data_IF_283725910953
#
_entry.id   IF_283725910953
#
_cell.length_a   1.000
_cell.length_b   1.000
_cell.length_c   1.000
_cell.angle_alpha   90.00
_cell.angle_beta   90.00
_cell.angle_gamma   90.00
#
_symmetry.space_group_name_H-M   'P 1'
#
loop_
_entity.id
_entity.type
_entity.pdbx_description
1 polymer ?
#
# COMPACT_ATOMS: atom_id res chain seq x y z
N UNK A 1 -20.86 -8.84 12.28
CA UNK A 1 -20.10 -8.79 10.81
C UNK A 1 -19.68 -7.48 11.11
N UNK A 2 -18.23 -7.84 10.51
CA UNK A 2 -17.39 -6.29 10.68
C UNK A 2 -17.85 -5.42 9.49
N UNK A 3 -17.98 -3.43 10.12
CA UNK A 3 -18.33 -2.59 8.81
C UNK A 3 -17.40 -1.67 8.93
N UNK A 4 -16.77 -2.11 7.72
CA UNK A 4 -15.97 -0.62 7.67
C UNK A 4 -16.28 0.63 7.08
N UNK A 5 -16.38 1.84 7.86
CA UNK A 5 -16.61 2.77 7.27
C UNK A 5 -16.02 4.43 7.17
N UNK A 6 -15.79 4.77 6.31
CA UNK A 6 -14.88 6.07 6.54
C UNK A 6 -15.68 7.21 7.03
N UNK A 7 -14.94 8.02 8.27
CA UNK A 7 -16.09 9.30 8.62
C UNK A 7 -14.74 10.24 9.14
N UNK A 8 -15.63 11.55 8.65
CA UNK A 8 -15.22 12.69 8.83
C UNK A 8 -14.76 13.04 7.04
N UNK A 9 -14.53 14.18 6.64
CA UNK A 9 -14.60 14.87 5.47
C UNK A 9 -12.89 14.77 5.31
N UNK A 10 -12.18 15.73 5.65
CA UNK A 10 -10.82 15.67 5.10
C UNK A 10 -10.00 14.97 6.16
N UNK A 11 -9.12 13.89 5.98
CA UNK A 11 -8.25 13.09 6.33
C UNK A 11 -8.92 12.41 7.18
N UNK A 12 -9.99 11.23 6.66
CA UNK A 12 -11.07 10.69 7.14
C UNK A 12 -10.15 9.68 8.13
N UNK A 13 -10.81 9.41 9.91
CA UNK A 13 -10.63 7.90 10.17
C UNK A 13 -11.71 6.72 9.84
N UNK A 14 -11.00 5.63 10.13
CA UNK A 14 -11.41 4.37 9.42
C UNK A 14 -12.65 3.92 10.79
N UNK A 15 -13.34 4.29 10.80
CA UNK A 15 -14.23 3.60 12.40
C UNK A 15 -14.92 2.11 12.12
N UNK A 16 -14.13 1.65 12.34
CA UNK A 16 -14.87 -0.06 12.64
C UNK A 16 -15.49 -0.68 13.15
N UNK A 17 -16.86 -1.38 13.38
CA UNK A 17 -18.04 -1.91 13.78
C UNK A 17 -17.91 -3.71 14.14
N UNK A 18 -17.50 -4.21 15.14
CA UNK A 18 -17.37 -5.14 15.46
C UNK A 18 -18.22 -6.16 16.34
N UNK A 19 -19.16 -7.27 16.19
CA UNK A 19 -19.50 -8.10 16.61
C UNK A 19 -18.32 -9.12 17.80
N UNK A 20 -18.95 -9.49 18.58
CA UNK A 20 -18.59 -10.57 19.85
C UNK A 20 -17.48 -11.47 18.49
N UNK A 21 -16.72 -11.89 18.91
CA UNK A 21 -15.73 -12.78 17.70
C UNK A 21 -15.75 -12.13 16.63
N UNK A 22 -15.92 -11.16 16.26
CA UNK A 22 -15.44 -10.52 14.80
C UNK A 22 -13.74 -10.35 15.16
N UNK A 23 -13.10 -10.41 14.12
CA UNK A 23 -11.59 -10.10 14.24
C UNK A 23 -10.83 -9.20 12.82
N UNK A 24 -10.42 -8.03 13.09
CA UNK A 24 -9.77 -7.38 12.31
C UNK A 24 -8.09 -7.54 12.26
N UNK A 25 -7.71 -7.53 10.97
CA UNK A 25 -6.15 -6.85 10.96
C UNK A 25 -6.00 -5.76 10.15
N UNK A 26 -5.19 -4.68 11.06
CA UNK A 26 -4.61 -3.13 11.30
C UNK A 26 -3.07 -3.04 10.92
N UNK A 27 -2.54 -1.68 10.41
CA UNK A 27 -1.21 -1.46 10.54
C UNK A 27 -1.04 -0.83 11.81
N UNK A 28 0.10 -1.02 12.42
CA UNK A 28 0.17 -0.67 13.51
C UNK A 28 0.67 0.85 13.90
N UNK A 29 0.04 1.16 14.96
CA UNK A 29 0.06 2.76 15.55
C UNK A 29 -1.37 3.67 14.66
N UNK A 30 -2.22 2.39 14.20
CA UNK A 30 -2.72 3.44 13.25
C UNK A 30 -4.32 3.39 14.60
N UNK A 31 -4.20 2.78 15.58
CA UNK A 31 -5.36 3.10 16.46
C UNK A 31 -5.20 4.47 16.86
N UNK A 32 -6.07 4.82 17.22
CA UNK A 32 -7.07 6.23 17.55
C UNK A 32 -7.41 6.15 19.12
N UNK A 33 -8.29 5.03 18.92
CA UNK A 33 -9.47 4.39 19.93
C UNK A 33 -10.10 3.37 19.83
N UNK A 34 -10.06 2.49 21.18
CA UNK A 34 -10.89 0.94 20.61
C UNK A 34 -12.04 1.34 22.20
N UNK A 35 -13.04 0.94 21.82
CA UNK A 35 -13.93 0.29 23.30
C UNK A 35 -13.42 -0.57 24.21
N UNK A 36 -14.10 -0.76 25.31
CA UNK A 36 -13.04 -1.93 26.12
C UNK A 36 -13.46 -3.30 25.86
N UNK A 37 -14.43 -3.38 25.45
CA UNK A 37 -15.01 -4.89 25.01
C UNK A 37 -13.93 -5.79 24.03
N UNK A 38 -13.21 -4.94 23.19
CA UNK A 38 -12.13 -5.12 22.14
C UNK A 38 -10.91 -5.37 22.31
N UNK A 39 -10.04 -6.55 22.01
CA UNK A 39 -8.34 -6.34 22.23
C UNK A 39 -7.88 -6.23 21.24
N UNK A 40 -6.76 -5.75 21.45
CA UNK A 40 -5.77 -5.11 20.49
C UNK A 40 -4.50 -6.57 20.98
N UNK A 41 -3.86 -7.24 19.72
CA UNK A 41 -3.05 -8.20 19.77
C UNK A 41 -1.99 -8.15 19.09
N UNK A 42 -0.92 -8.24 19.08
CA UNK A 42 0.33 -7.65 18.48
C UNK A 42 1.54 -6.89 19.53
N UNK A 43 2.63 -7.15 18.72
CA UNK A 43 4.08 -6.87 19.34
C UNK A 43 4.18 -5.41 18.91
N UNK A 44 4.51 -4.13 19.59
CA UNK A 44 4.83 -3.17 19.45
C UNK A 44 6.31 -3.11 19.22
N UNK A 45 7.17 -4.20 19.50
CA UNK A 45 8.16 -4.25 19.28
C UNK A 45 8.71 -5.15 18.18
N UNK A 46 9.57 -4.47 17.31
CA UNK A 46 10.05 -5.19 15.63
C UNK A 46 9.98 -4.27 14.77
N UNK A 47 10.44 -3.05 14.22
CA UNK A 47 10.17 -2.60 13.11
C UNK A 47 10.03 -3.07 11.38
N UNK A 48 9.09 -2.33 11.09
CA UNK A 48 8.91 -2.83 9.75
C UNK A 48 9.48 -3.92 8.92
N UNK A 49 10.71 -3.34 8.94
CA UNK A 49 11.75 -4.51 8.07
C UNK A 49 11.75 -5.97 8.75
N UNK A 50 11.62 -6.07 10.28
CA UNK A 50 11.81 -7.40 10.90
C UNK A 50 10.53 -8.32 10.86
N UNK A 51 9.87 -7.55 10.63
CA UNK A 51 8.24 -8.22 10.20
C UNK A 51 8.27 -8.80 8.57
N UNK A 52 8.68 -7.84 7.65
CA UNK A 52 9.01 -8.09 6.39
C UNK A 52 9.83 -9.14 6.14
N UNK A 53 11.00 -8.95 6.68
CA UNK A 53 11.76 -10.31 6.41
C UNK A 53 11.37 -11.57 7.54
N UNK A 54 10.78 -11.72 8.02
CA UNK A 54 9.58 -13.03 8.52
C UNK A 54 9.32 -13.57 7.64
N UNK A 55 8.03 -12.52 7.02
CA UNK A 55 6.88 -12.93 5.75
C UNK A 55 7.84 -13.31 4.63
N UNK A 56 9.02 -12.93 4.38
CA UNK A 56 10.13 -13.24 3.34
C UNK A 56 10.29 -14.81 3.49
N UNK A 57 11.40 -14.67 4.71
CA UNK A 57 11.57 -16.39 5.28
C UNK A 57 10.95 -17.39 5.02
N UNK A 58 9.60 -17.40 5.86
CA UNK A 58 8.99 -18.24 6.10
C UNK A 58 7.15 -18.28 5.42
N UNK A 59 7.10 -17.10 4.50
CA UNK A 59 6.02 -17.31 3.91
C UNK A 59 4.59 -16.52 4.21
N UNK A 60 5.03 -16.38 5.78
CA UNK A 60 3.90 -15.71 6.81
C UNK A 60 3.29 -14.46 5.92
N UNK A 61 1.89 -14.63 6.75
CA UNK A 61 1.40 -13.10 6.06
C UNK A 61 1.85 -12.07 6.85
N UNK A 62 1.75 -10.48 6.28
CA UNK A 62 2.22 -9.42 6.80
C UNK A 62 1.17 -9.19 7.03
N UNK A 63 0.61 -9.35 8.42
CA UNK A 63 -0.26 -8.63 9.48
C UNK A 63 0.56 -7.94 10.64
N UNK A 64 0.41 -7.22 10.92
CA UNK A 64 1.31 -6.20 12.14
C UNK A 64 0.60 -6.51 13.32
N UNK A 65 -0.94 -6.27 13.38
CA UNK A 65 -2.14 -5.57 14.75
C UNK A 65 -3.19 -6.45 14.09
N UNK A 66 -3.59 -6.86 14.86
CA UNK A 66 -4.94 -7.67 15.05
C UNK A 66 -5.16 -6.72 16.41
N UNK A 67 -6.90 -6.64 15.93
CA UNK A 67 -8.16 -6.14 16.82
C UNK A 67 -9.54 -7.54 17.03
N UNK A 68 -9.74 -7.64 17.99
CA UNK A 68 -10.72 -8.58 18.37
C UNK A 68 -11.61 -8.31 19.67
N UNK A 69 -12.97 -8.48 18.83
CA UNK A 69 -14.52 -7.96 20.04
C UNK A 69 -14.23 -9.34 20.98
N UNK A 70 -13.25 -9.56 22.02
CA UNK A 70 -13.44 -10.79 22.66
C UNK A 70 -14.43 -10.84 24.03
N UNK A 71 -14.30 -9.63 24.33
CA UNK A 71 -15.53 -9.16 25.37
C UNK A 71 -17.32 -9.04 25.11
N UNK A 72 -17.10 -8.02 23.95
CA UNK A 72 -18.55 -8.11 23.31
C UNK A 72 -18.37 -7.53 22.33
N UNK A 73 -19.42 -7.09 21.46
CA UNK A 73 -19.53 -5.90 20.80
C UNK A 73 -18.73 -4.57 20.93
N UNK A 74 -18.17 -3.99 19.95
CA UNK A 74 -17.58 -2.56 20.19
C UNK A 74 -17.03 -2.14 18.89
N UNK A 75 -16.99 -1.06 19.13
CA UNK A 75 -16.03 -0.14 18.06
C UNK A 75 -14.50 -0.17 18.21
N UNK A 76 -14.04 0.47 17.45
CA UNK A 76 -12.76 1.00 17.10
C UNK A 76 -12.80 1.84 15.88
N UNK A 77 -11.71 3.24 16.07
CA UNK A 77 -11.38 4.26 15.56
C UNK A 77 -9.72 3.56 14.93
N UNK A 78 -9.45 3.64 13.54
CA UNK A 78 -8.62 3.98 12.96
C UNK A 78 -8.06 4.79 12.07
N UNK A 79 -6.58 5.42 12.01
CA UNK A 79 -6.28 6.65 11.09
C UNK A 79 -4.82 6.16 10.47
N UNK A 80 -5.26 6.57 9.42
CA UNK A 80 -3.61 5.94 8.26
C UNK A 80 -2.57 7.44 8.50
N UNK A 81 -1.41 6.89 8.93
CA UNK A 81 0.21 7.47 9.17
C UNK A 81 0.33 8.38 8.01
N UNK A 82 0.30 8.83 6.91
CA UNK A 82 -0.10 9.86 6.25
C UNK A 82 -1.57 10.43 6.84
N UNK A 83 -1.82 11.98 5.89
CA UNK A 83 -2.84 12.54 5.84
C UNK A 83 -3.51 12.24 3.79
N UNK A 84 -4.65 11.75 4.36
CA UNK A 84 -5.13 11.45 2.53
C UNK A 84 -6.05 11.21 2.95
N UNK A 85 -6.89 10.38 1.47
CA UNK A 85 -7.95 9.62 1.49
C UNK A 85 -7.80 8.21 2.03
N UNK A 86 -8.93 7.69 2.03
CA UNK A 86 -9.02 6.10 2.57
C UNK A 86 -9.83 5.96 1.76
N UNK A 87 -9.36 4.60 1.19
CA UNK A 87 -10.82 3.49 0.13
C UNK A 87 -10.96 2.10 0.72
N UNK A 88 -12.31 1.73 0.94
CA UNK A 88 -12.53 0.28 1.54
C UNK A 88 -13.02 -0.15 0.20
N UNK A 89 -12.09 -1.32 -0.55
CA UNK A 89 -12.09 -2.17 -1.30
C UNK A 89 -12.27 -3.81 -1.04
N UNK A 90 -13.49 -3.94 -2.15
CA UNK A 90 -13.98 -5.80 -1.55
C UNK A 90 -13.00 -6.60 -2.72
N UNK A 91 -12.39 -7.59 -1.62
CA UNK A 91 -11.30 -8.98 -2.08
C UNK A 91 -12.03 -9.79 -2.12
N UNK A 92 -11.77 -10.29 -3.28
CA UNK A 92 -12.41 -12.05 -3.49
C UNK A 92 -12.11 -12.45 -4.88
N UNK A 93 -13.58 -12.41 -5.47
CA UNK A 93 -13.17 -12.23 -6.93
C UNK A 93 -12.36 -11.59 -7.65
N UNK A 94 -11.95 -10.13 -7.38
CA UNK A 94 -11.31 -9.46 -7.61
C UNK A 94 -9.97 -9.31 -6.47
N UNK A 95 -8.90 -8.98 -6.55
CA UNK A 95 -7.13 -9.09 -6.06
C UNK A 95 -6.80 -7.91 -6.05
N UNK A 96 -5.86 -7.39 -5.80
CA UNK A 96 -5.13 -6.27 -5.48
C UNK A 96 -4.09 -6.25 -5.42
N UNK A 97 -2.88 -5.58 -5.73
CA UNK A 97 -1.57 -5.65 -5.73
C UNK A 97 -1.50 -4.20 -4.82
N UNK A 98 -0.88 -3.79 -3.58
CA UNK A 98 -1.04 -2.74 -2.92
C UNK A 98 0.57 -2.00 -2.94
N UNK A 99 0.63 -1.05 -2.82
CA UNK A 99 2.25 -0.11 -2.71
C UNK A 99 2.72 -0.37 -0.53
N UNK A 100 3.69 -0.31 -0.66
CA UNK A 100 4.15 -0.64 0.86
C UNK A 100 3.75 0.89 1.07
N UNK A 101 2.87 0.71 2.25
CA UNK A 101 2.53 1.79 3.59
C UNK A 101 1.46 2.36 2.66
N UNK A 102 0.69 1.72 1.49
CA UNK A 102 -0.59 1.92 1.18
C UNK A 102 -1.91 0.99 2.55
N UNK A 103 -1.53 -0.10 2.82
CA UNK A 103 -2.47 -1.34 3.70
C UNK A 103 -2.67 -0.03 5.09
N UNK A 104 -4.19 -0.16 5.49
CA UNK A 104 -4.32 0.59 6.56
C UNK A 104 -5.40 -0.92 7.42
N UNK A 105 -6.38 -2.05 6.82
CA UNK A 105 -6.86 -2.97 7.77
C UNK A 105 -7.18 -3.74 6.84
N UNK A 106 -8.29 -4.89 7.55
CA UNK A 106 -8.46 -6.02 6.69
C UNK A 106 -9.16 -6.57 7.59
N UNK A 107 -10.42 -6.85 6.85
CA UNK A 107 -11.22 -8.38 7.56
C UNK A 107 -10.16 -9.83 7.44
N UNK A 108 -11.09 -10.66 8.86
CA UNK A 108 -9.84 -11.81 8.89
C UNK A 108 -9.95 -12.65 7.99
N UNK A 109 -10.86 -12.48 6.68
CA UNK A 109 -10.99 -13.87 5.32
C UNK A 109 -10.13 -13.25 4.62
N UNK A 110 -9.12 -12.18 4.45
CA UNK A 110 -7.80 -11.62 3.67
C UNK A 110 -6.72 -12.19 4.40
N UNK A 111 -5.32 -11.96 3.41
CA UNK A 111 -4.27 -12.18 3.96
C UNK A 111 -3.80 -11.31 2.51
N UNK A 112 -2.73 -10.82 3.61
CA UNK A 112 -1.17 -10.30 2.62
C UNK A 112 -0.28 -10.93 2.54
N UNK A 113 0.16 -10.69 1.33
CA UNK A 113 1.71 -11.92 1.17
C UNK A 113 2.71 -10.68 0.16
N UNK A 114 3.54 -10.95 0.68
CA UNK A 114 4.57 -10.17 -0.27
C UNK A 114 4.91 -10.80 -1.73
N UNK A 115 4.27 -9.99 -2.59
CA UNK A 115 5.12 -10.55 -4.00
C UNK A 115 6.87 -10.39 -4.52
N UNK A 116 7.34 -11.52 -4.39
CA UNK A 116 8.70 -12.15 -4.96
C UNK A 116 9.29 -11.85 -6.23
N UNK A 117 7.91 -11.03 -7.03
CA UNK A 117 8.27 -11.26 -7.89
C UNK A 117 10.00 -10.94 -9.06
N UNK A 118 10.86 -11.73 -9.49
CA UNK A 118 12.23 -11.06 -9.82
C UNK A 118 12.73 -9.72 -10.49
N UNK A 119 11.97 -9.19 -10.71
CA UNK A 119 11.93 -7.31 -10.36
C UNK A 119 12.32 -6.71 -9.14
N UNK A 120 11.74 -7.09 -8.13
CA UNK A 120 11.67 -6.56 -6.87
C UNK A 120 13.21 -7.03 -6.09
N UNK A 121 13.80 -8.03 -6.81
CA UNK A 121 15.28 -8.12 -6.13
C UNK A 121 15.88 -7.36 -6.28
N UNK A 122 15.80 -6.28 -7.69
CA UNK A 122 17.18 -5.96 -8.47
C UNK A 122 16.68 -4.84 -7.34
N UNK A 123 15.56 -4.30 -7.41
CA UNK A 123 15.12 -2.65 -6.72
C UNK A 123 15.43 -2.80 -5.44
N UNK A 124 14.67 -3.59 -4.54
CA UNK A 124 15.23 -3.83 -3.47
C UNK A 124 16.58 -3.24 -2.42
N UNK A 125 17.47 -4.50 -3.52
CA UNK A 125 18.98 -3.59 -3.78
C UNK A 125 19.12 -2.50 -3.96
N UNK A 126 18.91 -1.53 -4.94
CA UNK A 126 19.25 -0.37 -4.95
C UNK A 126 18.17 0.96 -4.38
N UNK A 127 16.91 0.57 -3.82
CA UNK A 127 16.32 1.49 -3.60
C UNK A 127 16.14 1.78 -1.90
N UNK A 128 16.93 0.41 -1.16
CA UNK A 128 16.35 0.81 -0.08
C UNK A 128 14.71 0.06 0.66
N UNK A 129 14.61 -0.44 -0.29
CA UNK A 129 13.12 -1.64 0.48
C UNK A 129 11.77 -1.45 -0.44
N UNK A 130 11.56 -1.54 -1.61
CA UNK A 130 10.37 -1.88 -2.81
C UNK A 130 10.11 -3.18 -2.43
N UNK A 131 8.79 -3.11 -1.61
CA UNK A 131 7.79 -4.90 -1.94
C UNK A 131 6.34 -3.77 -2.67
N UNK A 132 5.80 -4.97 -3.23
CA UNK A 132 4.61 -5.03 -3.53
C UNK A 132 3.52 -6.07 -2.63
N UNK A 133 2.46 -5.81 -1.89
CA UNK A 133 1.70 -6.56 -1.31
C UNK A 133 0.72 -7.33 -2.54
N UNK A 134 0.34 -8.38 -1.99
CA UNK A 134 -0.67 -8.75 -2.87
C UNK A 134 -2.02 -9.66 -1.98
N UNK A 135 -3.12 -9.43 -2.08
CA UNK A 135 -4.13 -9.48 -1.35
C UNK A 135 -4.66 -11.08 -1.79
N UNK A 136 -5.51 -11.77 -0.86
CA UNK A 136 -5.67 -13.23 -0.96
C UNK A 136 -6.90 -13.70 -0.25
N UNK A 137 -7.67 -14.65 -0.25
CA UNK A 137 -9.07 -14.46 0.14
C UNK A 137 -9.85 -13.62 -0.30
N UNK A 138 -10.98 -13.64 0.74
CA UNK A 138 -12.63 -12.77 1.02
C UNK A 138 -12.71 -11.81 1.51
N UNK A 139 -13.24 -10.69 1.65
CA UNK A 139 -13.66 -10.00 2.62
C UNK A 139 -13.31 -8.32 2.27
N UNK A 140 -12.83 -7.68 2.85
CA UNK A 140 -12.42 -6.06 2.63
C UNK A 140 -11.24 -5.71 3.31
N UNK A 141 -10.59 -4.83 2.26
CA UNK A 141 -9.30 -4.24 2.82
C UNK A 141 -9.46 -2.75 2.36
N UNK A 142 -8.87 -1.80 3.28
CA UNK A 142 -8.67 -0.47 3.58
C UNK A 142 -7.29 -0.13 3.11
N UNK A 143 -6.85 0.64 2.12
CA UNK A 143 -6.04 1.41 1.61
C UNK A 143 -6.01 2.28 2.04
N UNK A 144 -4.85 3.64 2.36
CA UNK A 144 -4.25 5.08 2.05
C UNK A 144 -3.76 5.90 1.06
N UNK A 145 -3.76 6.74 0.91
CA UNK A 145 -2.87 7.49 -0.15
C UNK A 145 -2.57 8.82 0.74
N UNK A 146 -1.62 8.98 0.12
CA UNK A 146 -1.20 10.87 0.79
C UNK A 146 -1.78 11.58 -0.13
N UNK A 147 -2.48 12.47 0.59
CA UNK A 147 -3.84 13.74 -0.11
C UNK A 147 -5.11 13.08 -0.86
N UNK A 148 -5.46 13.51 -1.66
CA UNK A 148 -6.52 13.10 -1.99
C UNK A 148 -6.77 11.89 -3.25
N UNK A 149 -7.31 10.50 -3.08
CA UNK A 149 -7.36 9.40 -3.96
C UNK A 149 -7.85 9.48 -5.04
N UNK A 150 -7.58 8.83 -6.50
CA UNK A 150 -8.14 9.29 -7.83
C UNK A 150 -8.04 8.31 -8.28
N UNK A 151 -9.41 7.38 -9.13
CA UNK A 151 -9.16 5.99 -9.71
C UNK A 151 -8.95 6.30 -10.93
N UNK A 152 -7.97 5.08 -11.68
CA UNK A 152 -7.67 5.29 -13.11
C UNK A 152 -8.17 4.24 -13.99
N UNK A 153 -8.94 4.07 -14.84
CA UNK A 153 -9.14 3.31 -15.73
C UNK A 153 -7.98 2.58 -16.80
N UNK A 154 -7.26 1.44 -16.45
CA UNK A 154 -6.16 1.09 -17.50
C UNK A 154 -7.51 0.32 -18.70
N UNK A 155 -7.15 0.48 -19.82
CA UNK A 155 -7.74 -0.07 -20.99
C UNK A 155 -7.12 -1.01 -22.12
N UNK A 156 -7.20 -1.83 -22.79
CA UNK A 156 -6.16 -2.37 -24.01
C UNK A 156 -5.62 -1.38 -24.85
N UNK A 157 -4.46 -1.91 -25.01
CA UNK A 157 -4.15 -0.11 -25.80
C UNK A 157 -3.76 1.03 -25.90
N UNK A 158 -4.00 1.23 -24.26
CA UNK A 158 -4.10 3.01 -23.82
C UNK A 158 -3.13 2.19 -22.17
N UNK A 159 -2.05 2.30 -22.34
CA UNK A 159 -1.17 1.99 -21.14
C UNK A 159 -0.93 3.33 -20.83
N UNK A 160 -0.93 3.19 -18.90
CA UNK A 160 -0.66 4.43 -18.66
C UNK A 160 0.48 4.06 -17.78
N UNK A 161 1.09 5.31 -17.58
CA UNK A 161 2.58 5.45 -16.88
C UNK A 161 2.63 6.33 -15.67
N UNK A 162 2.54 6.36 -14.60
CA UNK A 162 2.50 6.78 -13.45
C UNK A 162 3.71 6.75 -12.74
N UNK A 163 4.31 7.69 -11.96
CA UNK A 163 5.44 7.77 -10.56
C UNK A 163 4.75 6.97 -9.86
N UNK A 164 5.16 5.39 -9.21
CA UNK A 164 5.24 4.79 -8.36
C UNK A 164 4.85 5.60 -6.87
N UNK A 165 5.67 6.70 -6.69
CA UNK A 165 5.18 7.17 -5.46
C UNK A 165 3.86 8.23 -5.34
N UNK A 166 3.12 7.67 -6.37
CA UNK A 166 1.56 8.47 -6.50
C UNK A 166 0.74 6.79 -6.74
N UNK A 167 1.03 5.87 -6.60
CA UNK A 167 0.03 4.16 -6.92
C UNK A 167 0.38 4.33 -5.68
N UNK A 168 -1.22 4.07 -5.41
CA UNK A 168 -1.52 3.19 -3.75
C UNK A 168 -1.78 1.78 -3.93
N UNK A 169 -2.51 1.04 -4.70
CA UNK A 169 -2.94 -0.08 -5.40
C UNK A 169 -3.52 -0.11 -6.59
N UNK A 170 -3.90 -1.67 -7.11
CA UNK A 170 -3.84 -1.65 -8.42
C UNK A 170 -5.02 -3.01 -8.62
N UNK A 171 -5.33 -3.26 -9.85
CA UNK A 171 -5.96 -4.62 -10.07
C UNK A 171 -4.55 -5.58 -10.35
N UNK A 172 -4.68 -6.87 -9.83
CA UNK A 172 -3.83 -7.49 -9.89
C UNK A 172 -3.69 -8.41 -11.07
N UNK A 173 -4.72 -8.20 -11.65
CA UNK A 173 -4.70 -8.61 -13.38
C UNK A 173 -3.95 -7.73 -14.38
N UNK A 174 -3.76 -6.76 -14.21
CA UNK A 174 -2.91 -6.05 -14.92
C UNK A 174 -1.51 -5.96 -15.18
N UNK A 175 -1.32 -5.81 -16.04
CA UNK A 175 0.56 -6.36 -16.30
C UNK A 175 1.14 -4.91 -16.09
N UNK A 176 2.27 -5.06 -15.17
CA UNK A 176 3.10 -3.69 -15.15
C UNK A 176 4.77 -3.88 -15.54
N UNK A 177 5.44 -2.75 -15.75
CA UNK A 177 6.88 -2.97 -15.66
C UNK A 177 7.02 -1.50 -15.08
N UNK A 178 8.35 -2.44 -14.69
CA UNK A 178 9.19 -1.12 -13.76
C UNK A 178 10.08 -0.11 -14.67
N UNK A 179 10.23 1.11 -14.88
CA UNK A 179 10.88 1.14 -15.67
C UNK A 179 12.01 2.77 -14.70
N UNK A 180 13.31 2.49 -14.23
CA UNK A 180 13.98 3.01 -13.45
C UNK A 180 14.77 3.94 -14.10
N UNK A 181 14.97 5.23 -13.39
CA UNK A 181 15.15 6.80 -14.27
C UNK A 181 16.68 6.77 -13.59
N UNK A 182 17.49 6.29 -14.01
CA UNK A 182 19.09 5.85 -13.70
C UNK A 182 19.80 6.83 -14.19
N UNK A 183 19.73 8.30 -13.35
CA UNK A 183 21.33 9.48 -13.92
C UNK A 183 22.19 8.18 -13.25
N UNK A 184 23.38 8.48 -14.95
CA UNK A 184 24.28 7.85 -14.89
C UNK A 184 24.84 6.23 -14.76
N UNK A 185 24.73 5.55 -15.71
CA UNK A 185 25.86 4.29 -16.17
C UNK A 185 25.49 4.41 -17.52
N UNK A 186 26.72 4.64 -18.18
CA UNK A 186 26.75 4.60 -19.48
C UNK A 186 27.42 2.29 -19.77
N UNK A 187 26.91 2.44 -20.64
CA UNK A 187 27.27 0.74 -21.34
C UNK A 187 25.46 -0.13 -21.55
N UNK A 188 25.61 -0.82 -22.53
CA UNK A 188 24.13 -0.78 -23.12
C UNK A 188 24.08 -2.38 -23.25
N UNK A 189 22.89 -2.75 -23.72
CA UNK A 189 22.54 -3.83 -24.54
C UNK A 189 20.73 -3.50 -24.55
N UNK A 190 20.61 -3.03 -26.27
CA UNK A 190 19.43 -3.80 -26.90
C UNK A 190 17.60 -3.43 -26.47
N UNK A 191 17.19 -2.31 -26.68
CA UNK A 191 16.01 -2.28 -27.18
C UNK A 191 14.64 -2.75 -26.75
N UNK A 192 13.68 -1.36 -26.04
CA UNK A 192 12.29 -1.00 -26.74
C UNK A 192 11.73 0.16 -26.48
N UNK A 193 12.94 0.51 -25.24
CA UNK A 193 12.24 2.30 -25.46
C UNK A 193 13.37 3.46 -25.44
N UNK A 194 13.73 3.99 -26.85
CA UNK A 194 13.98 4.61 -27.44
C UNK A 194 13.62 5.88 -27.20
N UNK A 195 12.81 6.28 -25.92
CA UNK A 195 11.82 7.63 -26.11
C UNK A 195 11.08 7.58 -24.37
N UNK A 196 11.77 7.05 -23.52
CA UNK A 196 11.96 7.50 -22.01
C UNK A 196 13.40 8.04 -22.01
N UNK A 197 14.22 8.16 -22.41
CA UNK A 197 15.41 9.40 -22.07
C UNK A 197 15.54 10.40 -21.73
N UNK A 198 14.75 11.21 -21.61
CA UNK A 198 13.88 12.67 -21.07
C UNK A 198 14.43 12.82 -19.40
N UNK A 199 14.53 11.44 -18.79
CA UNK A 199 13.92 11.20 -17.36
C UNK A 199 15.02 12.38 -16.21
N UNK A 200 16.24 12.36 -16.56
CA UNK A 200 17.42 12.67 -16.51
C UNK A 200 17.04 14.83 -15.86
N UNK A 201 15.90 14.90 -16.60
CA UNK A 201 15.54 16.38 -16.86
C UNK A 201 14.44 16.41 -16.17
N UNK A 202 13.55 15.65 -15.57
CA UNK A 202 12.02 15.54 -15.10
C UNK A 202 11.92 15.81 -13.71
N UNK A 203 13.32 15.06 -13.04
CA UNK A 203 13.12 14.97 -11.94
C UNK A 203 11.98 13.75 -11.22
N UNK A 204 11.95 12.92 -11.71
CA UNK A 204 10.87 11.66 -11.51
C UNK A 204 11.79 10.45 -10.97
N UNK A 205 11.50 9.74 -10.29
CA UNK A 205 11.58 8.54 -9.78
C UNK A 205 11.77 7.48 -10.92
N UNK A 206 11.15 6.58 -9.88
CA UNK A 206 10.50 4.90 -10.53
C UNK A 206 9.54 4.96 -11.03
N UNK A 207 9.06 4.56 -12.39
CA UNK A 207 7.91 5.02 -12.91
C UNK A 207 7.09 3.27 -13.26
N UNK A 208 6.33 3.54 -13.01
CA UNK A 208 5.21 2.11 -13.63
C UNK A 208 4.88 2.39 -14.99
N UNK A 209 4.71 1.24 -15.76
CA UNK A 209 4.21 1.07 -17.30
C UNK A 209 2.84 0.09 -16.84
N UNK A 210 1.21 0.54 -16.82
CA UNK A 210 0.25 -0.32 -16.64
C UNK A 210 -0.44 -0.65 -18.12
N UNK A 211 -0.50 -1.87 -17.89
CA UNK A 211 -1.44 -2.42 -19.44
C UNK A 211 -2.30 -3.63 -19.23
N UNK A 212 -3.32 -3.40 -19.76
CA UNK A 212 -4.42 -4.45 -19.79
C UNK A 212 -5.67 -3.83 -19.57
N UNK A 213 -6.68 -4.82 -18.78
CA UNK A 213 -8.10 -4.16 -18.37
C UNK A 213 -8.02 -4.17 -17.14
N UNK A 214 -8.32 -2.91 -16.53
CA UNK A 214 -8.56 -2.51 -14.74
C UNK A 214 -8.27 -1.68 -14.36
N UNK A 215 -7.88 -1.31 -13.11
CA UNK A 215 -8.15 0.02 -12.29
C UNK A 215 -6.37 0.16 -11.90
N UNK A 216 -6.30 1.33 -11.72
CA UNK A 216 -5.01 1.60 -10.55
C UNK A 216 -5.71 2.90 -9.58
N UNK A 217 -5.28 2.85 -8.27
CA UNK A 217 -5.79 3.83 -7.50
C UNK A 217 -4.48 4.66 -7.11
N UNK A 218 -4.52 6.14 -7.21
CA UNK A 218 -3.43 6.91 -7.18
C UNK A 218 -3.72 7.58 -6.07
N UNK A 219 -2.88 8.31 -5.71
CA UNK A 219 -2.81 9.41 -4.74
C UNK A 219 -2.13 11.31 -5.33
N UNK A 220 -2.81 12.22 -4.49
CA UNK A 220 -2.44 13.47 -5.10
C UNK A 220 -1.13 13.79 -4.55
N UNK A 221 -0.53 13.29 -3.93
CA UNK A 221 0.72 13.43 -3.29
C UNK A 221 2.02 12.82 -3.06
N UNK A 222 3.03 12.88 -3.38
CA UNK A 222 4.41 11.97 -3.19
C UNK A 222 4.85 12.49 -1.70
N UNK A 223 4.93 11.10 -0.88
CA UNK A 223 5.37 10.85 0.09
C UNK A 223 6.93 11.38 0.09
N UNK A 224 7.86 10.57 -0.54
CA UNK A 224 9.21 10.39 -0.88
C UNK A 224 9.58 11.69 -1.21
N UNK A 225 8.85 12.72 -1.85
CA UNK A 225 9.28 14.35 -1.78
C UNK A 225 9.10 14.97 -0.92
N UNK A 226 8.21 14.30 -0.11
CA UNK A 226 7.78 15.57 1.51
C UNK A 226 8.63 15.30 2.33
N UNK A 227 8.68 13.77 2.65
CA UNK A 227 10.04 13.73 3.76
C UNK A 227 11.27 14.27 3.10
N UNK A 228 12.08 14.19 1.78
CA UNK A 228 13.26 14.78 1.48
C UNK A 228 13.39 16.60 2.06
N UNK A 229 12.03 17.16 1.67
CA UNK A 229 11.48 18.52 2.08
C UNK A 229 11.84 18.92 3.54
N UNK A 230 11.05 18.15 4.42
CA UNK A 230 11.02 17.99 5.66
C UNK A 230 12.94 17.76 6.16
N UNK A 231 13.81 16.88 5.32
CA UNK A 231 14.85 16.32 6.11
C UNK A 231 15.44 17.94 5.65
N UNK A 232 15.40 18.37 4.57
CA UNK A 232 15.88 19.91 3.77
C UNK A 232 15.70 20.65 5.06
N UNK A 233 15.11 20.89 5.40
CA UNK A 233 14.27 21.86 6.55
C UNK A 233 14.64 21.86 7.87
N UNK A 234 15.11 20.33 8.52
CA UNK A 234 15.30 20.08 9.84
C UNK A 234 16.71 19.62 9.65
N UNK A 235 17.31 19.55 8.96
CA UNK A 235 18.89 19.30 8.76
C UNK A 235 19.52 20.57 9.36
N UNK A 236 19.23 20.96 10.72
CA UNK A 236 20.18 22.33 11.32
C UNK A 236 21.27 22.15 12.14
#
# INVERSE_FOLDING_TARGET
MIVFTATGDVDPFLHVSLQKGDKIYCESDAMVMMEANLDLKGSMNGGIGRALMRSFANGESFFQQQIEAVRGEGDCLLSPTLPGALRVIDVGAKQYLLNDGAFVAATSGTEMKVRTQSIGNALFAQSGGFFVMETSGTGQVVVSGFGSMFELDVAPGKDVIIDNSHVVCWDNNLQYEISVTTGNTGGGLGGMLGNLVNSVTSGEGIVLRFSGTGKVFICSRNRDSFAEWLKKKTAG
#
